data_IF_000855281447
#
_entry.id   IF_000855281447
#
_cell.length_a   1.000
_cell.length_b   1.000
_cell.length_c   1.000
_cell.angle_alpha   90.00
_cell.angle_beta   90.00
_cell.angle_gamma   90.00
#
_symmetry.space_group_name_H-M   'P 1'
#
loop_
_entity.id
_entity.type
_entity.pdbx_description
1 polymer ?
#
# COMPACT_ATOMS: atom_id res chain seq x y z
N UNK A 1 27.71 -13.86 6.15
CA UNK A 1 27.28 -13.01 5.57
C UNK A 1 25.46 -12.74 4.84
N UNK A 2 24.85 -12.15 5.84
CA UNK A 2 23.12 -11.94 5.21
C UNK A 2 23.08 -10.84 4.30
N UNK A 3 23.19 -10.83 2.89
CA UNK A 3 23.02 -9.39 2.26
C UNK A 3 21.64 -9.24 3.04
N UNK A 4 22.05 -7.89 3.45
CA UNK A 4 20.39 -7.06 3.45
C UNK A 4 20.02 -6.56 2.04
N UNK A 5 19.26 -7.79 1.32
CA UNK A 5 18.35 -7.00 0.18
C UNK A 5 17.73 -5.54 0.85
N UNK A 6 18.64 -5.19 -0.12
CA UNK A 6 17.63 -3.67 0.00
C UNK A 6 16.24 -3.42 -0.28
N UNK A 7 16.03 -2.01 0.57
CA UNK A 7 14.32 -2.07 0.77
C UNK A 7 14.22 -1.00 -0.88
N UNK A 8 14.63 -0.87 -2.11
CA UNK A 8 14.92 -0.15 -2.96
C UNK A 8 15.03 -0.91 -4.12
N UNK A 9 14.80 -2.32 -3.88
CA UNK A 9 15.01 -2.40 -5.69
C UNK A 9 13.45 -3.07 -6.14
N UNK A 10 12.36 -3.70 -5.37
CA UNK A 10 11.08 -3.89 -5.32
C UNK A 10 10.71 -2.50 -5.47
N UNK A 11 10.75 -1.51 -4.97
CA UNK A 11 9.88 -0.14 -4.34
C UNK A 11 9.86 0.78 -5.53
N UNK A 12 10.25 0.78 -6.63
CA UNK A 12 10.85 1.58 -8.11
C UNK A 12 9.64 1.77 -8.87
N UNK A 13 8.49 0.97 -9.11
CA UNK A 13 7.42 0.86 -10.13
C UNK A 13 6.09 0.28 -9.40
N UNK A 14 5.07 0.83 -8.92
CA UNK A 14 4.28 1.54 -9.96
C UNK A 14 3.44 2.74 -9.22
N UNK A 15 3.42 3.84 -8.89
CA UNK A 15 2.90 4.81 -7.91
C UNK A 15 1.67 5.17 -9.53
N UNK A 16 2.68 5.21 -10.82
CA UNK A 16 1.80 5.26 -11.81
C UNK A 16 0.75 4.81 -12.61
N UNK A 17 0.37 3.59 -11.94
CA UNK A 17 -0.27 2.56 -12.34
C UNK A 17 -1.24 2.07 -11.31
N UNK A 18 -1.99 2.62 -10.58
CA UNK A 18 -3.04 2.16 -9.85
C UNK A 18 -4.68 1.83 -10.52
N UNK A 19 -5.04 1.20 -10.54
CA UNK A 19 -6.57 0.74 -10.82
C UNK A 19 -7.38 1.80 -10.33
N UNK A 20 -7.96 1.78 -11.26
CA UNK A 20 -9.42 2.68 -10.62
C UNK A 20 -9.91 2.83 -9.55
N UNK A 21 -9.86 0.99 -9.59
CA UNK A 21 -11.12 0.61 -7.90
C UNK A 21 -9.83 1.04 -6.84
N UNK A 22 -8.34 0.93 -6.69
CA UNK A 22 -7.33 1.81 -6.10
C UNK A 22 -7.34 2.99 -5.81
N UNK A 23 -8.08 3.80 -7.15
CA UNK A 23 -7.65 5.21 -7.08
C UNK A 23 -9.11 5.79 -5.64
N UNK A 24 -10.15 5.12 -6.31
CA UNK A 24 -11.55 5.67 -5.88
C UNK A 24 -11.34 5.10 -4.03
N UNK A 25 -10.61 4.21 -4.12
CA UNK A 25 -10.23 3.96 -2.46
C UNK A 25 -9.34 4.82 -1.79
N UNK A 26 -8.65 5.03 -2.62
CA UNK A 26 -7.44 5.73 -2.00
C UNK A 26 -7.88 7.18 -1.59
N UNK A 27 -8.99 8.06 -2.31
CA UNK A 27 -9.48 8.97 -2.25
C UNK A 27 -10.83 8.78 -0.87
N UNK A 28 -11.01 7.58 -0.50
CA UNK A 28 -12.05 7.61 0.66
C UNK A 28 -11.09 7.87 2.23
N UNK A 29 -9.69 6.51 1.70
CA UNK A 29 -8.93 6.35 3.56
C UNK A 29 -7.60 7.44 3.36
N UNK A 30 -7.12 8.13 2.71
CA UNK A 30 -6.20 9.25 2.32
C UNK A 30 -6.48 10.44 3.57
N UNK A 31 -5.54 10.64 4.04
CA UNK A 31 -5.44 12.32 5.07
C UNK A 31 -6.36 11.67 6.24
N UNK A 32 -6.30 10.53 6.96
CA UNK A 32 -6.79 10.53 8.15
C UNK A 32 -8.80 10.68 8.08
N UNK A 33 -9.15 10.18 6.61
CA UNK A 33 -10.57 10.54 6.78
C UNK A 33 -11.45 8.89 7.30
N UNK A 34 -10.93 8.18 7.66
CA UNK A 34 -11.33 6.91 8.60
C UNK A 34 -11.28 6.88 9.43
N UNK A 35 -11.89 7.33 10.53
CA UNK A 35 -11.55 7.42 11.72
C UNK A 35 -10.49 7.87 12.10
N UNK A 36 -10.10 9.17 11.64
CA UNK A 36 -8.47 9.52 12.07
C UNK A 36 -7.54 8.77 11.54
N UNK A 37 -7.94 7.45 11.21
CA UNK A 37 -6.32 6.14 10.81
C UNK A 37 -5.58 6.76 10.17
N UNK A 38 -4.24 6.46 10.03
CA UNK A 38 -3.53 7.06 8.56
C UNK A 38 -3.28 5.28 7.81
N UNK A 39 -3.94 5.39 6.39
CA UNK A 39 -3.77 4.88 5.22
C UNK A 39 -2.28 4.85 4.64
N UNK A 40 -1.53 4.05 4.47
CA UNK A 40 -0.27 4.23 3.33
C UNK A 40 -0.56 3.54 2.39
N UNK A 41 -0.54 3.81 1.17
CA UNK A 41 -0.88 3.20 -0.36
C UNK A 41 0.75 2.44 -0.39
N UNK A 42 0.66 1.27 -1.33
CA UNK A 42 1.76 0.39 -2.01
C UNK A 42 3.37 0.23 -1.15
N UNK A 43 2.88 -0.09 0.03
CA UNK A 43 4.16 -0.77 0.92
C UNK A 43 4.70 -1.43 1.21
N UNK A 44 6.12 -1.68 0.64
CA UNK A 44 6.44 -2.81 1.21
C UNK A 44 6.88 -3.32 2.92
N UNK A 45 6.15 -4.70 2.53
CA UNK A 45 5.98 -5.72 3.89
C UNK A 45 6.54 -6.99 3.55
N UNK A 46 7.81 -7.21 3.86
CA UNK A 46 8.78 -8.26 3.79
C UNK A 46 9.43 -8.21 2.03
N UNK A 47 8.63 -9.39 1.81
CA UNK A 47 8.98 -9.68 0.42
C UNK A 47 7.58 -9.34 -0.53
N UNK A 48 6.59 -8.68 -0.38
CA UNK A 48 5.61 -8.31 -0.66
C UNK A 48 5.47 -6.35 -0.71
N UNK A 49 4.53 -5.90 -2.03
CA UNK A 49 3.84 -4.81 -1.38
C UNK A 49 2.60 -4.96 -1.38
N UNK A 50 2.13 -4.48 -0.35
CA UNK A 50 0.12 -3.97 0.10
C UNK A 50 0.12 -2.89 -0.85
N UNK A 51 -1.35 -3.15 -1.04
CA UNK A 51 -1.81 -1.80 -1.99
C UNK A 51 -2.40 -0.68 -1.04
N UNK A 52 -2.82 -1.11 0.07
CA UNK A 52 -3.05 0.17 1.03
C UNK A 52 -2.67 -0.48 2.73
N UNK A 53 -1.82 0.07 3.84
CA UNK A 53 -2.10 -0.80 4.92
C UNK A 53 -2.65 0.40 6.05
N UNK A 54 -3.15 0.09 7.51
CA UNK A 54 -2.60 0.99 8.54
C UNK A 54 -2.02 0.01 9.46
N UNK A 55 -0.66 0.74 9.55
CA UNK A 55 -0.28 0.11 10.95
C UNK A 55 -0.51 0.85 12.23
N UNK A 56 -1.11 1.27 12.01
CA UNK A 56 -1.88 1.78 13.37
C UNK A 56 -2.87 1.04 13.81
N UNK A 57 -3.79 -0.42 13.24
CA UNK A 57 -4.42 -1.00 13.73
C UNK A 57 -3.88 -2.83 13.26
N UNK A 58 -2.46 -2.47 12.40
CA UNK A 58 -2.10 -3.75 11.70
C UNK A 58 -3.39 -4.33 10.76
N UNK A 59 -3.78 -3.48 9.75
CA UNK A 59 -4.70 -3.72 8.86
C UNK A 59 -4.20 -3.96 7.25
N UNK A 60 -4.44 -5.11 6.45
CA UNK A 60 -3.80 -4.60 4.96
C UNK A 60 -5.00 -4.65 4.06
N UNK A 61 -5.43 -4.01 3.64
CA UNK A 61 -6.26 -3.72 2.61
C UNK A 61 -5.51 -4.06 1.12
N UNK A 62 -5.83 -5.10 0.45
CA UNK A 62 -5.79 -5.23 -1.01
C UNK A 62 -7.12 -5.61 -1.96
N UNK A 63 -6.47 -4.29 -2.77
CA UNK A 63 -8.00 -4.49 -3.74
C UNK A 63 -7.65 -5.59 -5.47
N UNK A 64 -8.67 -6.37 -5.25
CA UNK A 64 -8.23 -7.20 -6.96
C UNK A 64 -9.13 -6.96 -7.68
N UNK A 65 -8.01 -5.64 -8.75
CA UNK A 65 -8.50 -5.37 -9.79
C UNK A 65 -9.04 -5.95 -10.73
N UNK A 66 -10.16 -7.56 -10.72
CA UNK A 66 -10.82 -8.18 -11.97
C UNK A 66 -12.37 -8.07 -11.22
N UNK A 67 -12.82 -7.39 -12.17
CA UNK A 67 -14.16 -7.63 -13.16
C UNK A 67 -14.23 -7.54 -14.66
#
# INVERSE_FOLDING_TARGET
MRGRIGRTDIARKPRANQTDAETKLWHRIRNRQISGFKFVRQEPIGRYICDFVCREQGVIVEVDGGQ
#
